data_IF_843124683129
#
_entry.id   IF_843124683129
#
_cell.length_a   1.000
_cell.length_b   1.000
_cell.length_c   1.000
_cell.angle_alpha   90.00
_cell.angle_beta   90.00
_cell.angle_gamma   90.00
#
_symmetry.space_group_name_H-M   'P 1'
#
loop_
_entity.id
_entity.type
_entity.pdbx_description
1 polymer ?
#
# COMPACT_ATOMS: atom_id res chain seq x y z
N UNK A 1 -65.68 -39.57 -1.98
CA UNK A 1 -66.05 -39.41 -0.33
C UNK A 1 -65.25 -40.08 0.64
N UNK A 2 -65.21 -39.21 1.28
CA UNK A 2 -64.45 -39.57 2.72
C UNK A 2 -62.76 -40.22 2.68
N UNK A 3 -61.77 -39.65 2.95
CA UNK A 3 -61.67 -39.32 4.66
C UNK A 3 -60.69 -40.89 5.02
N UNK A 4 -59.27 -40.30 5.97
CA UNK A 4 -58.96 -40.48 7.14
C UNK A 4 -58.07 -42.04 7.06
N UNK A 5 -57.30 -42.45 8.20
CA UNK A 5 -56.78 -41.73 8.78
C UNK A 5 -54.84 -42.10 9.05
N UNK A 6 -53.91 -41.39 9.00
CA UNK A 6 -53.07 -41.94 10.52
C UNK A 6 -51.64 -42.92 10.53
N UNK A 7 -50.75 -42.19 10.64
CA UNK A 7 -49.11 -42.24 11.50
C UNK A 7 -48.46 -43.63 11.07
N UNK A 8 -46.99 -43.27 10.97
CA UNK A 8 -46.27 -44.10 11.66
C UNK A 8 -45.31 -42.68 12.67
N UNK A 9 -45.20 -43.52 14.19
CA UNK A 9 -44.49 -44.32 14.24
C UNK A 9 -43.12 -43.87 14.87
N UNK A 10 -42.68 -43.64 15.73
CA UNK A 10 -41.35 -43.26 16.58
C UNK A 10 -40.81 -44.16 16.38
N UNK A 11 -39.54 -44.33 15.48
CA UNK A 11 -38.27 -45.18 16.23
C UNK A 11 -37.01 -45.21 15.51
N UNK A 12 -36.18 -44.22 16.17
CA UNK A 12 -34.51 -43.86 16.52
C UNK A 12 -33.93 -44.29 15.11
N UNK A 13 -33.21 -43.29 14.64
CA UNK A 13 -31.67 -43.19 13.76
C UNK A 13 -30.75 -43.22 14.61
N UNK A 14 -29.79 -44.14 14.66
CA UNK A 14 -28.60 -44.10 15.57
C UNK A 14 -27.15 -43.07 15.49
N UNK A 15 -27.00 -42.92 16.76
CA UNK A 15 -26.18 -41.62 16.78
C UNK A 15 -24.98 -41.67 16.08
N UNK A 16 -24.84 -40.20 15.65
CA UNK A 16 -22.93 -39.63 15.11
C UNK A 16 -23.04 -38.50 16.33
N UNK A 17 -22.73 -38.86 17.12
CA UNK A 17 -22.07 -37.49 17.48
C UNK A 17 -21.05 -36.01 16.79
N UNK A 18 -21.55 -35.31 16.20
CA UNK A 18 -20.30 -34.03 15.60
C UNK A 18 -21.15 -33.28 16.65
N UNK A 19 -20.21 -33.05 17.72
CA UNK A 19 -20.05 -31.81 18.30
C UNK A 19 -19.42 -31.02 17.31
N UNK A 20 -20.28 -29.86 16.87
CA UNK A 20 -19.93 -28.12 16.57
C UNK A 20 -20.73 -27.42 18.11
N UNK A 21 -20.40 -26.65 18.51
CA UNK A 21 -20.86 -26.08 19.62
C UNK A 21 -21.43 -24.79 19.08
N UNK A 22 -22.78 -24.70 19.15
CA UNK A 22 -23.58 -23.72 18.69
C UNK A 22 -22.98 -22.42 19.64
N UNK A 23 -23.55 -21.30 19.32
CA UNK A 23 -23.49 -19.88 20.26
C UNK A 23 -23.00 -19.58 21.78
N UNK A 24 -22.31 -18.48 21.68
CA UNK A 24 -23.40 -17.49 22.34
C UNK A 24 -23.04 -16.08 21.32
N UNK A 25 -23.54 -15.00 20.70
CA UNK A 25 -23.51 -13.45 21.41
C UNK A 25 -24.17 -13.29 22.32
N UNK A 26 -23.87 -12.61 23.43
CA UNK A 26 -24.26 -11.23 24.01
C UNK A 26 -23.24 -11.16 25.54
N UNK A 27 -22.73 -10.35 25.62
CA UNK A 27 -22.82 -9.66 27.21
C UNK A 27 -23.20 -10.00 28.42
N UNK A 28 -22.44 -10.31 29.43
CA UNK A 28 -22.48 -9.24 30.59
C UNK A 28 -21.17 -8.77 31.56
N UNK A 29 -21.31 -7.46 31.74
CA UNK A 29 -20.80 -6.74 32.88
C UNK A 29 -20.30 -7.49 33.75
N UNK A 30 -19.25 -7.33 34.51
CA UNK A 30 -18.42 -6.70 36.02
C UNK A 30 -16.86 -6.87 35.72
N UNK A 31 -16.39 -5.89 36.00
CA UNK A 31 -15.80 -5.34 36.38
C UNK A 31 -15.67 -3.58 36.66
N UNK A 32 -16.18 -3.14 36.91
CA UNK A 32 -16.44 -1.33 37.30
C UNK A 32 -15.64 -0.82 38.09
N UNK A 33 -14.85 -1.61 38.57
CA UNK A 33 -13.56 -0.90 39.28
C UNK A 33 -11.90 -0.74 38.73
N UNK A 34 -12.15 -1.71 37.35
CA UNK A 34 -10.75 -2.11 36.92
C UNK A 34 -10.32 -1.26 35.72
N UNK A 35 -11.64 -0.65 35.11
CA UNK A 35 -11.89 -0.31 33.70
C UNK A 35 -11.81 0.57 33.75
N UNK A 36 -11.40 1.78 34.50
CA UNK A 36 -11.09 3.22 34.14
C UNK A 36 -9.72 3.95 34.17
N UNK A 37 -8.95 2.65 34.23
CA UNK A 37 -7.52 2.49 34.27
C UNK A 37 -6.86 2.02 32.46
N UNK A 38 -7.75 0.80 32.13
CA UNK A 38 -7.26 0.49 30.98
C UNK A 38 -8.53 0.50 30.25
N UNK A 39 -9.27 1.06 30.22
CA UNK A 39 -10.20 1.96 29.10
C UNK A 39 -8.88 2.91 28.81
N UNK A 40 -8.24 3.77 29.37
CA UNK A 40 -8.06 4.89 29.08
C UNK A 40 -6.74 4.65 28.36
N UNK A 41 -6.26 3.48 28.93
CA UNK A 41 -4.63 3.17 28.28
C UNK A 41 -4.59 2.50 27.16
N UNK A 42 -6.11 1.01 26.54
CA UNK A 42 -6.22 1.03 25.96
C UNK A 42 -6.92 1.56 25.00
N UNK A 43 -7.85 2.47 25.12
CA UNK A 43 -8.09 3.53 23.73
C UNK A 43 -6.76 4.37 23.43
N UNK A 44 -5.96 4.70 24.19
CA UNK A 44 -4.69 5.39 23.89
C UNK A 44 -3.94 4.72 22.93
N UNK A 45 -3.60 2.91 23.66
CA UNK A 45 -3.10 2.37 22.47
C UNK A 45 -3.36 1.85 21.68
N UNK A 46 -4.89 1.74 21.36
CA UNK A 46 -5.73 1.20 19.90
C UNK A 46 -5.50 2.41 19.03
N UNK A 47 -5.59 3.89 19.54
CA UNK A 47 -5.28 4.76 18.91
C UNK A 47 -3.94 5.06 18.27
N UNK A 48 -3.01 4.23 19.06
CA UNK A 48 -1.70 4.79 18.77
C UNK A 48 -1.49 3.74 17.85
N UNK A 49 -1.62 2.65 17.78
CA UNK A 49 -1.58 1.51 17.04
C UNK A 49 -2.40 1.67 15.53
N UNK A 50 -3.14 2.15 15.36
CA UNK A 50 -3.94 2.63 14.43
C UNK A 50 -3.33 3.72 13.80
N UNK A 51 -2.51 5.15 14.71
CA UNK A 51 -1.84 5.83 13.71
C UNK A 51 -0.35 5.20 13.31
N UNK A 52 -0.23 4.36 14.19
CA UNK A 52 1.18 3.99 13.72
C UNK A 52 1.17 3.08 12.33
N UNK A 53 0.24 2.48 12.25
CA UNK A 53 -0.80 1.16 11.38
C UNK A 53 -0.43 2.26 9.62
N UNK A 54 -1.65 3.25 10.48
CA UNK A 54 -1.70 3.89 8.69
C UNK A 54 -0.06 4.60 8.41
N UNK A 55 0.72 5.59 9.19
CA UNK A 55 1.53 5.38 9.05
C UNK A 55 2.83 4.81 8.05
N UNK A 56 2.87 3.98 8.83
CA UNK A 56 3.46 2.17 7.95
C UNK A 56 2.69 2.05 6.67
N UNK A 57 1.58 2.15 6.80
CA UNK A 57 1.19 2.02 5.58
C UNK A 57 1.44 2.28 4.32
N UNK A 58 1.49 4.03 4.51
CA UNK A 58 1.38 5.17 3.95
C UNK A 58 3.34 5.11 3.19
N UNK A 59 4.27 4.88 4.44
CA UNK A 59 5.63 4.62 3.76
C UNK A 59 5.78 3.61 3.30
N UNK A 60 4.57 2.30 2.99
CA UNK A 60 5.03 0.86 2.70
C UNK A 60 4.59 1.46 1.15
N UNK A 61 3.25 2.14 0.88
CA UNK A 61 2.91 2.52 -1.00
C UNK A 61 3.82 3.21 -1.73
N UNK A 62 4.61 4.30 -0.67
CA UNK A 62 5.45 5.17 -1.34
C UNK A 62 6.78 4.54 -1.71
N UNK A 63 7.33 3.56 -0.98
CA UNK A 63 8.02 2.35 -0.93
C UNK A 63 8.28 1.48 -2.11
N UNK A 64 7.04 0.92 -1.94
CA UNK A 64 6.16 -0.33 -3.26
C UNK A 64 6.50 0.37 -4.71
N UNK A 65 5.80 1.69 -4.72
CA UNK A 65 5.75 2.35 -5.96
C UNK A 65 7.08 2.66 -6.11
N UNK A 66 8.05 3.40 -5.34
CA UNK A 66 9.06 3.80 -5.96
C UNK A 66 10.11 2.44 -6.41
N UNK A 67 10.36 1.52 -5.52
CA UNK A 67 10.79 0.53 -5.70
C UNK A 67 10.45 -0.57 -7.67
N UNK A 68 9.06 -0.56 -7.63
CA UNK A 68 8.65 -0.58 -8.85
C UNK A 68 8.96 0.03 -10.20
N UNK A 69 9.52 1.19 -9.69
CA UNK A 69 10.42 1.85 -11.08
C UNK A 69 11.56 1.05 -11.38
N UNK A 70 12.35 0.59 -10.95
CA UNK A 70 13.52 -0.26 -10.91
C UNK A 70 13.49 -0.88 -12.13
N UNK A 71 12.87 -2.00 -12.12
CA UNK A 71 12.98 -2.59 -13.84
C UNK A 71 11.99 -1.82 -15.10
N UNK A 72 11.64 -0.87 -14.84
CA UNK A 72 10.51 -0.32 -15.79
C UNK A 72 11.76 0.77 -16.26
N UNK A 73 12.53 1.68 -15.61
CA UNK A 73 14.32 1.96 -16.05
C UNK A 73 14.82 0.95 -16.91
N UNK A 74 15.32 -0.06 -16.48
CA UNK A 74 15.99 -1.24 -17.06
C UNK A 74 15.38 -1.99 -18.46
N UNK A 75 13.78 -1.62 -18.46
CA UNK A 75 13.47 -2.23 -19.34
C UNK A 75 13.17 -0.82 -20.80
N UNK A 76 13.32 0.40 -19.97
CA UNK A 76 13.10 1.60 -21.32
C UNK A 76 14.73 1.80 -21.87
N UNK A 77 15.83 1.54 -20.92
CA UNK A 77 16.88 1.62 -21.58
C UNK A 77 17.38 0.51 -22.19
N UNK A 78 17.05 -0.75 -21.93
CA UNK A 78 16.93 -1.95 -22.95
C UNK A 78 16.65 -1.48 -24.16
N UNK A 79 15.36 -1.49 -24.51
CA UNK A 79 14.47 -1.03 -25.60
C UNK A 79 14.94 0.01 -26.78
N UNK A 80 15.72 1.64 -25.67
CA UNK A 80 16.00 2.50 -26.20
C UNK A 80 17.43 1.79 -26.77
N UNK A 81 18.36 1.06 -26.29
CA UNK A 81 19.79 0.89 -26.48
C UNK A 81 19.59 0.09 -28.00
N UNK A 82 18.49 -0.92 -27.72
CA UNK A 82 17.91 -1.83 -29.21
C UNK A 82 17.47 -1.11 -30.02
N UNK A 83 17.02 0.05 -30.28
CA UNK A 83 16.36 0.46 -31.11
C UNK A 83 14.77 0.24 -31.21
N UNK A 84 13.81 -0.18 -30.54
CA UNK A 84 12.57 -0.47 -30.40
C UNK A 84 11.91 -0.49 -29.29
N UNK A 85 12.66 1.21 -28.71
CA UNK A 85 11.64 1.91 -27.52
C UNK A 85 9.80 2.05 -27.98
N UNK A 86 9.63 1.02 -27.21
CA UNK A 86 7.94 0.72 -27.16
C UNK A 86 6.83 2.01 -26.40
N UNK A 87 5.80 2.26 -26.76
CA UNK A 87 5.28 2.97 -26.66
C UNK A 87 4.70 2.59 -24.62
N UNK A 88 4.12 1.45 -24.77
CA UNK A 88 3.69 1.01 -23.76
C UNK A 88 4.66 0.72 -22.63
N UNK A 89 5.61 1.17 -22.61
CA UNK A 89 7.08 1.15 -22.21
C UNK A 89 7.38 2.90 -21.60
N UNK A 90 6.76 3.47 -22.22
CA UNK A 90 7.06 5.15 -21.44
C UNK A 90 5.50 5.37 -21.01
N UNK A 91 4.31 4.53 -21.11
CA UNK A 91 3.46 4.66 -20.36
C UNK A 91 3.38 4.07 -19.05
N UNK A 92 4.28 2.82 -18.98
CA UNK A 92 4.08 2.05 -17.62
C UNK A 92 5.17 2.87 -16.98
N UNK A 93 6.06 3.46 -17.51
CA UNK A 93 6.89 4.64 -17.01
C UNK A 93 6.07 5.29 -16.01
N UNK A 94 5.36 6.36 -17.17
CA UNK A 94 4.54 7.72 -16.68
C UNK A 94 3.01 7.33 -15.75
N UNK A 95 2.58 5.96 -16.04
CA UNK A 95 1.80 5.08 -14.64
C UNK A 95 2.74 5.41 -13.10
N UNK A 96 3.94 4.39 -13.27
CA UNK A 96 4.89 4.81 -12.16
C UNK A 96 5.55 5.89 -11.78
N UNK A 97 5.85 7.10 -12.35
CA UNK A 97 5.98 7.84 -11.45
C UNK A 97 4.42 8.87 -10.73
N UNK A 98 3.36 8.95 -11.60
CA UNK A 98 2.14 9.45 -11.43
C UNK A 98 1.69 8.61 -9.67
N UNK A 99 1.59 7.00 -9.95
CA UNK A 99 1.74 6.54 -8.43
C UNK A 99 2.70 6.88 -7.55
N UNK A 100 4.05 7.18 -8.01
CA UNK A 100 4.85 7.27 -6.58
C UNK A 100 4.55 8.92 -6.38
N UNK A 101 4.10 9.94 -7.08
CA UNK A 101 3.61 11.54 -6.65
C UNK A 101 2.61 11.26 -5.99
N UNK A 102 1.13 10.53 -5.84
CA UNK A 102 0.35 10.34 -5.09
C UNK A 102 0.61 9.71 -3.83
N UNK A 103 1.68 8.70 -4.08
CA UNK A 103 1.82 8.01 -2.88
C UNK A 103 2.80 8.73 -1.79
N UNK A 104 3.66 9.74 -2.39
CA UNK A 104 4.39 11.09 -1.55
C UNK A 104 3.69 11.85 -0.75
N UNK A 105 2.10 12.66 -1.84
CA UNK A 105 1.41 13.64 -1.59
C UNK A 105 1.28 13.02 -0.18
N UNK A 106 0.80 11.76 -0.17
CA UNK A 106 -0.19 10.93 0.68
C UNK A 106 0.17 10.58 2.14
N UNK A 107 1.97 11.02 1.92
CA UNK A 107 3.09 10.39 3.01
C UNK A 107 3.62 11.92 3.17
N UNK A 108 3.68 13.44 2.71
CA UNK A 108 4.08 14.39 3.03
C UNK A 108 3.93 15.03 4.45
N UNK A 109 2.65 14.43 4.64
CA UNK A 109 2.06 15.14 6.05
C UNK A 109 3.23 14.67 6.99
N UNK A 110 3.56 13.47 6.89
CA UNK A 110 4.63 12.68 7.72
C UNK A 110 6.26 13.00 8.03
N UNK A 111 6.50 14.08 6.69
CA UNK A 111 8.26 14.63 6.78
C UNK A 111 8.19 15.87 7.86
N UNK A 112 9.47 16.06 8.21
CA UNK A 112 9.66 16.70 9.10
C UNK A 112 9.81 18.19 8.56
N UNK A 113 9.76 19.36 8.86
CA UNK A 113 9.84 20.59 8.00
C UNK A 113 11.23 20.76 7.45
N UNK A 114 12.44 20.14 7.98
CA UNK A 114 13.76 20.18 7.32
C UNK A 114 13.78 19.52 6.47
N UNK A 115 13.04 18.19 6.02
CA UNK A 115 13.23 17.23 5.36
C UNK A 115 12.51 17.91 3.51
N UNK A 116 11.14 18.47 3.68
CA UNK A 116 10.19 18.87 2.64
C UNK A 116 10.99 19.43 1.64
N UNK A 117 12.26 19.91 1.52
CA UNK A 117 13.21 20.56 0.20
C UNK A 117 13.39 19.24 -0.68
N UNK A 118 13.33 17.90 0.31
CA UNK A 118 14.02 16.45 -0.32
C UNK A 118 12.49 15.89 -1.43
N UNK A 119 11.23 16.16 -0.60
CA UNK A 119 10.04 15.51 -0.88
C UNK A 119 10.06 16.63 -2.68
N UNK A 120 10.28 17.68 -2.71
CA UNK A 120 10.44 19.53 -3.65
C UNK A 120 11.44 18.47 -4.77
N UNK A 121 12.66 18.20 -4.49
CA UNK A 121 13.82 17.56 -5.06
C UNK A 121 12.99 16.32 -5.69
N UNK A 122 12.64 15.64 -4.99
CA UNK A 122 12.24 14.08 -5.72
C UNK A 122 11.04 14.07 -6.93
N UNK A 123 9.91 15.40 -6.51
CA UNK A 123 8.68 15.41 -7.27
C UNK A 123 9.48 15.70 -8.67
N UNK A 124 10.68 17.21 -8.74
CA UNK A 124 11.14 17.77 -9.51
C UNK A 124 11.98 16.60 -10.34
N UNK A 125 12.64 15.80 -9.62
CA UNK A 125 13.20 14.23 -10.83
C UNK A 125 11.75 13.69 -11.22
N UNK A 126 10.70 13.36 -10.77
CA UNK A 126 9.86 12.38 -11.23
C UNK A 126 9.54 13.27 -12.52
N UNK A 127 9.46 14.84 -12.86
CA UNK A 127 8.68 14.99 -13.58
C UNK A 127 9.84 15.37 -14.86
N UNK A 128 11.18 15.69 -14.67
CA UNK A 128 12.04 15.63 -15.62
C UNK A 128 12.40 13.71 -16.43
N UNK A 129 11.98 12.83 -15.04
CA UNK A 129 11.92 11.69 -15.63
C UNK A 129 10.71 11.16 -16.95
N UNK A 130 9.36 11.90 -16.67
CA UNK A 130 8.27 12.35 -17.48
C UNK A 130 8.99 12.81 -18.99
N UNK A 131 9.21 14.05 -18.17
CA UNK A 131 9.55 14.74 -19.65
C UNK A 131 10.83 14.23 -20.42
N UNK A 132 11.93 13.04 -19.79
CA UNK A 132 12.62 12.75 -20.79
C UNK A 132 12.15 11.66 -21.09
N UNK A 133 11.44 10.52 -20.94
CA UNK A 133 10.53 9.42 -21.28
C UNK A 133 10.08 9.68 -22.67
N UNK A 134 9.02 10.71 -22.40
CA UNK A 134 8.79 11.57 -23.87
C UNK A 134 9.18 12.10 -24.81
N UNK A 135 10.36 12.46 -24.48
CA UNK A 135 11.33 13.19 -25.41
C UNK A 135 12.07 11.83 -25.95
N UNK A 136 12.46 10.89 -25.13
CA UNK A 136 13.35 9.89 -25.78
C UNK A 136 12.87 9.44 -27.13
N UNK A 137 13.52 9.52 -28.36
CA UNK A 137 13.21 8.56 -29.35
C UNK A 137 14.55 7.33 -30.12
N UNK A 138 16.08 7.75 -29.17
CA UNK A 138 16.81 7.03 -29.02
C UNK A 138 17.83 7.03 -28.18
N UNK A 139 19.10 6.61 -28.14
CA UNK A 139 20.20 6.74 -27.01
C UNK A 139 20.80 7.85 -26.98
N UNK A 140 20.67 8.83 -27.67
CA UNK A 140 21.48 10.30 -27.35
C UNK A 140 19.95 10.67 -26.48
N UNK A 141 19.24 10.80 -26.67
CA UNK A 141 17.89 11.53 -26.24
C UNK A 141 17.49 11.31 -25.02
N UNK A 142 17.98 9.72 -24.72
CA UNK A 142 17.94 9.17 -23.31
C UNK A 142 18.20 9.90 -22.12
N UNK A 143 19.14 10.63 -22.39
CA UNK A 143 20.14 11.11 -21.13
C UNK A 143 19.66 11.67 -19.83
N UNK A 144 18.31 12.52 -20.46
CA UNK A 144 17.82 13.39 -19.22
C UNK A 144 17.30 12.65 -18.73
N UNK A 145 16.55 11.15 -19.15
CA UNK A 145 15.76 10.36 -18.53
C UNK A 145 16.83 9.18 -17.49
N UNK A 146 17.45 9.06 -18.31
CA UNK A 146 18.84 8.26 -17.65
C UNK A 146 19.26 8.96 -15.78
N UNK A 147 19.65 10.35 -16.35
CA UNK A 147 20.18 11.44 -15.06
C UNK A 147 18.74 11.33 -14.03
N UNK A 148 17.67 11.59 -14.40
CA UNK A 148 16.16 11.53 -13.31
C UNK A 148 15.98 10.46 -13.18
N UNK A 149 16.51 9.32 -13.59
CA UNK A 149 16.18 8.13 -12.89
C UNK A 149 17.26 7.75 -11.61
N UNK A 150 18.52 8.25 -12.27
CA UNK A 150 19.77 8.21 -10.95
C UNK A 150 19.47 9.07 -10.19
N UNK A 151 18.97 10.68 -9.97
CA UNK A 151 18.85 10.94 -9.15
C UNK A 151 17.51 10.27 -8.64
N UNK A 152 16.65 10.10 -9.04
CA UNK A 152 15.45 9.27 -7.94
C UNK A 152 15.69 8.06 -7.27
N UNK A 153 16.41 7.27 -7.87
CA UNK A 153 17.21 6.87 -6.94
C UNK A 153 17.85 7.06 -5.78
N UNK A 154 18.69 8.22 -6.42
CA UNK A 154 19.52 8.52 -4.86
C UNK A 154 18.93 9.21 -3.85
N UNK A 155 17.47 9.77 -3.97
CA UNK A 155 16.77 10.87 -3.48
C UNK A 155 16.05 9.63 -2.54
N UNK A 156 15.34 8.69 -3.51
CA UNK A 156 14.38 7.60 -2.73
C UNK A 156 14.65 6.95 -1.28
N UNK A 157 16.58 6.23 -1.01
CA UNK A 157 16.58 5.65 0.08
C UNK A 157 16.44 6.54 1.18
N UNK A 158 16.65 8.19 1.24
CA UNK A 158 16.79 9.23 1.57
C UNK A 158 15.64 9.43 2.31
N UNK A 159 14.34 10.04 1.88
CA UNK A 159 12.82 9.99 1.45
C UNK A 159 12.38 8.90 2.40
N UNK A 160 12.49 7.60 2.31
CA UNK A 160 12.22 6.71 3.03
C UNK A 160 12.40 6.85 4.39
N UNK A 161 13.78 6.75 4.71
CA UNK A 161 14.46 7.21 6.14
C UNK A 161 13.78 8.59 6.49
N UNK A 162 13.96 9.49 5.47
CA UNK A 162 13.11 11.11 6.67
C UNK A 162 11.66 10.70 6.67
N UNK A 163 10.29 10.02 5.50
CA UNK A 163 9.33 9.41 6.10
C UNK A 163 9.00 8.33 7.63
N UNK A 164 10.25 8.16 7.60
CA UNK A 164 10.26 7.17 9.04
C UNK A 164 10.27 7.85 9.99
N UNK A 165 10.95 8.93 9.93
CA UNK A 165 12.10 9.61 10.99
C UNK A 165 11.23 10.71 11.29
N UNK A 166 10.48 11.77 10.59
CA UNK A 166 9.49 12.91 10.73
C UNK A 166 8.40 12.51 11.63
#
# INVERSE_FOLDING_TARGET
MTMAAAAPGRDKPASKTLVVAGFISATLFTTVAGGLVTHWVGIRSVQHQAHLSERSAQIERFRTAAEAFDPLVVAFVSEVRDGRLRQSTKDAIKANLLQQRSALESAESLLADQDRDLAVSYVEALVAADAGSKRATGALDSREFAQAAVQIATLRPRLVSALRNG
#
